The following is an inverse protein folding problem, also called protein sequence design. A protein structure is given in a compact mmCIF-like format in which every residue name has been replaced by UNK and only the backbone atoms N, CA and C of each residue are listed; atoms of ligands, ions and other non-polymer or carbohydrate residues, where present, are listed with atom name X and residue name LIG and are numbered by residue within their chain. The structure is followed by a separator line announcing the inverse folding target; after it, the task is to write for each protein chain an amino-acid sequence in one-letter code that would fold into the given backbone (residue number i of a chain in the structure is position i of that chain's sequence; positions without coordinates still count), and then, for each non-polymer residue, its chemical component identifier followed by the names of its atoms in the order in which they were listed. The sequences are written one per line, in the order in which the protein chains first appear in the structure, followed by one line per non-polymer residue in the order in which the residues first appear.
data_IF_533166366984
#
_entry.id   IF_533166366984
#
_cell.length_a   1.000
_cell.length_b   1.000
_cell.length_c   1.000
_cell.angle_alpha   90.00
_cell.angle_beta   90.00
_cell.angle_gamma   90.00
#
_symmetry.space_group_name_H-M   'P 1'
#
loop_
_entity.id
_entity.type
_entity.pdbx_description
1 polymer ?
#
# COMPACT_ATOMS: atom_id res chain seq x y z
N UNK A 1 -14.12 -12.15 -15.29
CA UNK A 1 -14.96 -10.69 -14.74
C UNK A 1 -13.18 -9.50 -14.96
N UNK A 2 -13.76 -8.63 -15.50
CA UNK A 2 -11.99 -8.19 -15.55
C UNK A 2 -12.17 -6.67 -14.68
N UNK A 3 -10.56 -6.89 -13.91
CA UNK A 3 -10.81 -5.71 -12.67
C UNK A 3 -9.76 -5.14 -13.41
N UNK A 4 -9.98 -3.46 -13.31
CA UNK A 4 -9.07 -2.35 -12.83
C UNK A 4 -8.66 -1.86 -11.57
N UNK A 5 -7.43 -2.22 -11.06
CA UNK A 5 -6.81 -2.13 -9.92
C UNK A 5 -5.67 -0.86 -10.55
N UNK A 6 -6.17 -0.47 -9.45
CA UNK A 6 -4.84 1.45 -8.91
C UNK A 6 -4.99 1.52 -8.00
N UNK A 7 -3.26 1.73 -7.89
CA UNK A 7 -2.30 2.54 -5.73
C UNK A 7 -1.67 3.65 -6.82
N UNK A 8 -2.04 4.66 -5.67
CA UNK A 8 -1.09 6.06 -5.91
C UNK A 8 -0.99 6.64 -4.54
N UNK A 9 -0.96 5.50 -3.66
CA UNK A 9 0.03 5.90 -2.42
C UNK A 9 1.18 6.23 -2.17
N UNK A 10 1.95 6.07 -3.14
CA UNK A 10 3.70 6.58 -3.09
C UNK A 10 4.11 7.09 -4.47
N UNK A 11 5.17 7.58 -4.19
CA UNK A 11 6.04 8.32 -5.22
C UNK A 11 5.92 7.73 -6.96
N UNK A 12 5.71 6.12 -6.69
CA UNK A 12 5.53 5.71 -8.09
C UNK A 12 4.38 4.93 -7.94
N UNK A 13 3.19 5.11 -8.61
CA UNK A 13 2.12 4.47 -8.66
C UNK A 13 1.93 3.14 -9.49
N UNK A 14 0.96 2.25 -9.87
CA UNK A 14 0.61 1.36 -10.42
C UNK A 14 -0.89 1.70 -10.81
N UNK A 15 -0.92 1.06 -12.02
CA UNK A 15 -2.32 0.56 -12.23
C UNK A 15 -2.53 -0.79 -13.48
N UNK A 16 -3.26 -1.90 -12.94
CA UNK A 16 -2.96 -2.86 -13.64
C UNK A 16 -4.51 -3.13 -14.69
N UNK A 17 -4.69 -4.34 -15.38
CA UNK A 17 -5.83 -5.26 -15.64
C UNK A 17 -5.42 -6.32 -15.44
N UNK A 18 -6.95 -6.96 -14.63
CA UNK A 18 -6.89 -8.45 -14.47
C UNK A 18 -8.22 -9.13 -15.15
N UNK A 19 -7.71 -10.23 -15.54
CA UNK A 19 -8.84 -11.21 -15.94
C UNK A 19 -9.01 -12.56 -15.18
N UNK A 20 -9.93 -12.21 -14.28
CA UNK A 20 -10.28 -13.01 -13.05
C UNK A 20 -8.82 -12.80 -11.75
N UNK A 21 -8.22 -14.15 -11.79
CA UNK A 21 -6.70 -13.69 -10.98
C UNK A 21 -5.52 -13.80 -12.18
N UNK A 22 -5.44 -14.04 -13.21
CA UNK A 22 -5.02 -13.77 -14.02
C UNK A 22 -4.63 -12.48 -14.45
N UNK A 23 -3.22 -11.39 -14.37
CA UNK A 23 -3.14 -10.43 -14.93
C UNK A 23 -2.80 -10.27 -16.09
N UNK A 24 -3.21 -9.56 -17.18
CA UNK A 24 -3.33 -8.94 -18.11
C UNK A 24 -2.52 -7.84 -18.31
N UNK A 25 -1.86 -6.88 -17.62
CA UNK A 25 -1.07 -6.10 -18.32
C UNK A 25 -0.77 -5.33 -16.77
N UNK A 26 0.16 -4.69 -16.47
CA UNK A 26 0.47 -3.38 -15.11
C UNK A 26 1.66 -2.64 -15.97
N UNK A 27 1.02 -1.19 -15.33
CA UNK A 27 2.18 -0.48 -15.48
C UNK A 27 2.03 0.57 -14.50
N UNK A 28 3.66 1.00 -14.74
CA UNK A 28 3.68 2.40 -13.33
C UNK A 28 4.04 3.29 -13.45
N UNK A 29 4.21 4.40 -13.04
CA UNK A 29 4.22 5.58 -13.19
C UNK A 29 4.91 6.65 -12.20
N UNK A 30 5.60 7.68 -12.23
CA UNK A 30 5.98 8.45 -11.46
C UNK A 30 4.98 9.70 -11.34
N UNK A 31 4.36 10.03 -9.72
CA UNK A 31 3.48 11.23 -9.62
C UNK A 31 2.66 11.66 -10.83
N UNK A 32 2.31 12.35 -11.72
CA UNK A 32 1.50 12.58 -12.32
C UNK A 32 0.70 11.72 -13.45
N UNK A 33 1.66 10.85 -13.71
CA UNK A 33 1.52 10.24 -14.52
C UNK A 33 0.19 8.97 -14.87
N UNK A 34 -0.67 9.02 -13.85
CA UNK A 34 -2.11 8.32 -13.75
C UNK A 34 -2.61 8.15 -14.88
N UNK A 35 -3.17 9.27 -15.47
CA UNK A 35 -3.53 8.67 -16.55
C UNK A 35 -3.11 8.49 -17.99
N UNK A 36 -1.82 8.75 -18.30
CA UNK A 36 -0.75 8.33 -19.27
C UNK A 36 -0.43 6.93 -19.07
N UNK A 37 -0.53 6.26 -17.77
CA UNK A 37 -0.72 4.79 -17.17
C UNK A 37 -1.99 4.25 -17.65
N UNK A 38 -2.83 4.93 -17.55
CA UNK A 38 -4.31 4.37 -17.69
C UNK A 38 -4.41 4.19 -19.65
N UNK A 39 -3.83 5.48 -20.34
CA UNK A 39 -3.96 5.14 -21.39
C UNK A 39 -2.89 3.90 -22.23
N UNK A 40 -1.88 3.70 -21.74
CA UNK A 40 -0.92 3.00 -22.03
C UNK A 40 -1.77 1.20 -21.73
N UNK A 41 -2.51 1.09 -20.75
CA UNK A 41 -2.88 -0.06 -19.97
C UNK A 41 -3.84 -0.22 -20.95
N UNK A 42 -5.14 0.70 -21.46
CA UNK A 42 -5.94 0.47 -22.53
C UNK A 42 -6.76 -0.53 -21.70
N UNK A 43 -7.35 -0.24 -20.49
CA UNK A 43 -8.40 -1.57 -19.72
C UNK A 43 -8.93 -1.89 -20.32
N UNK A 44 -9.57 -1.19 -21.38
CA UNK A 44 -11.39 -1.72 -22.47
C UNK A 44 -12.45 -1.34 -21.10
N UNK A 45 -13.10 -2.46 -21.91
CA UNK A 45 -14.20 -2.61 -20.80
C UNK A 45 -13.61 -3.40 -19.36
N UNK A 46 -14.01 -2.73 -18.08
CA UNK A 46 -13.97 -3.50 -16.62
C UNK A 46 -15.03 -3.45 -15.73
N UNK A 47 -15.44 -4.57 -15.08
CA UNK A 47 -16.18 -4.68 -14.02
C UNK A 47 -16.28 -4.30 -12.67
N UNK A 48 -15.14 -3.97 -12.67
CA UNK A 48 -15.00 -3.55 -10.91
C UNK A 48 -13.58 -2.90 -11.03
N UNK A 49 -13.61 -1.94 -9.98
CA UNK A 49 -12.13 -0.93 -9.76
C UNK A 49 -11.73 -1.26 -8.51
N UNK A 50 -10.56 -1.69 -8.22
CA UNK A 50 -10.02 -1.86 -6.80
C UNK A 50 -8.94 -0.80 -6.67
N UNK A 51 -8.91 -0.16 -5.57
CA UNK A 51 -8.18 1.29 -5.07
C UNK A 51 -7.84 1.07 -4.28
N UNK A 52 -6.24 1.81 -3.45
CA UNK A 52 -5.32 2.06 -2.99
C UNK A 52 -6.05 2.92 -1.52
N UNK A 53 -5.86 3.09 -0.84
CA UNK A 53 -6.73 3.39 -0.11
C UNK A 53 -5.47 4.13 1.08
N UNK A 54 -4.33 3.73 0.75
CA UNK A 54 -3.20 4.20 1.56
C UNK A 54 -2.99 3.11 2.75
N UNK A 55 -2.35 3.41 3.98
CA UNK A 55 -1.65 5.07 4.18
C UNK A 55 -0.43 5.30 3.14
N UNK A 56 -0.12 6.75 3.19
CA UNK A 56 0.67 7.13 1.95
C UNK A 56 0.78 8.42 1.85
N UNK A 57 1.24 8.60 0.24
CA UNK A 57 0.80 10.38 -0.03
C UNK A 57 -0.81 10.84 -0.21
N UNK A 58 -0.66 11.53 0.82
CA UNK A 58 -2.06 12.01 0.87
C UNK A 58 -2.82 12.98 -0.67
N UNK A 59 -1.85 13.67 -0.93
CA UNK A 59 -2.60 13.55 -2.79
C UNK A 59 -2.75 12.69 -3.59
N UNK A 60 -1.23 11.49 -3.50
CA UNK A 60 -1.94 10.68 -4.52
C UNK A 60 -2.83 9.87 -4.41
N UNK A 61 -3.56 9.20 -2.99
CA UNK A 61 -4.42 8.70 -2.64
C UNK A 61 -5.52 9.17 -2.74
N UNK A 62 -5.90 10.37 -3.11
CA UNK A 62 -7.13 11.02 -3.12
C UNK A 62 -7.03 11.54 -4.68
N UNK A 63 -6.23 11.57 -4.95
CA UNK A 63 -6.27 11.66 -6.78
C UNK A 63 -6.84 10.51 -7.47
N UNK A 64 -5.71 9.10 -6.68
CA UNK A 64 -6.39 7.83 -7.20
C UNK A 64 -7.72 7.30 -7.42
N UNK A 65 -8.66 7.84 -5.99
CA UNK A 65 -10.18 7.76 -5.61
C UNK A 65 -10.60 8.76 -5.80
N UNK A 66 -10.58 10.10 -6.72
CA UNK A 66 -10.91 10.64 -7.82
C UNK A 66 -11.49 10.19 -9.03
N UNK A 67 -9.83 9.51 -9.48
CA UNK A 67 -9.74 9.05 -10.60
C UNK A 67 -10.92 7.79 -10.95
N UNK A 68 -10.96 6.70 -10.01
CA UNK A 68 -11.44 5.80 -9.55
C UNK A 68 -13.02 5.74 -9.90
N UNK A 69 -13.39 6.61 -8.88
CA UNK A 69 -14.80 7.61 -8.95
C UNK A 69 -15.30 7.79 -10.52
N UNK A 70 -14.54 8.41 -11.34
CA UNK A 70 -14.40 9.23 -12.32
C UNK A 70 -14.82 7.87 -13.59
N UNK A 71 -13.71 6.78 -13.53
CA UNK A 71 -13.88 5.68 -14.17
C UNK A 71 -15.28 4.77 -14.18
N UNK A 72 -15.52 5.02 -12.55
CA UNK A 72 -16.84 3.90 -12.35
C UNK A 72 -17.94 4.78 -13.00
N UNK A 73 -18.20 5.92 -12.90
CA UNK A 73 -19.69 6.43 -13.27
C UNK A 73 -20.38 6.50 -14.60
N UNK A 74 -19.51 5.50 -15.68
CA UNK A 74 -20.09 5.63 -16.97
C UNK A 74 -20.71 3.88 -16.38
N UNK A 75 -21.88 3.81 -16.29
CA UNK A 75 -22.17 2.60 -15.71
C UNK A 75 -22.41 1.91 -14.73
N UNK A 76 -21.94 2.77 -13.29
CA UNK A 76 -22.24 2.55 -11.94
C UNK A 76 -21.36 1.65 -12.02
N UNK A 77 -20.33 1.12 -11.97
CA UNK A 77 -19.31 -0.11 -11.40
C UNK A 77 -18.73 -0.01 -10.28
N UNK A 78 -18.83 -1.56 -9.29
CA UNK A 78 -18.39 -1.20 -8.73
C UNK A 78 -16.97 -0.82 -8.00
N UNK A 79 -16.71 -0.31 -6.83
CA UNK A 79 -15.15 0.03 -6.65
C UNK A 79 -14.87 -0.76 -5.14
N UNK A 80 -13.78 -0.94 -4.97
CA UNK A 80 -13.28 -2.02 -3.70
C UNK A 80 -12.56 -1.34 -3.29
N UNK A 81 -12.16 -0.82 -1.63
CA UNK A 81 -11.39 0.02 -1.49
C UNK A 81 -10.45 -0.80 -0.70
N UNK A 82 -8.57 -1.05 -0.66
CA UNK A 82 -8.05 -2.29 0.01
C UNK A 82 -6.72 -1.38 0.50
N UNK A 83 -6.26 -1.78 1.57
CA UNK A 83 -4.77 -0.70 2.27
C UNK A 83 -3.85 -1.02 1.70
N UNK A 84 -3.40 -0.24 0.40
CA UNK A 84 -1.79 -0.15 0.49
C UNK A 84 -0.43 -1.07 0.85
N UNK A 85 -0.93 -0.80 1.78
CA UNK A 85 0.32 -1.23 2.97
C UNK A 85 -0.08 -2.95 2.77
N UNK A 86 -1.36 -3.69 2.59
CA UNK A 86 -1.84 -5.16 2.62
C UNK A 86 -0.82 -5.58 0.64
N UNK A 87 -1.46 -4.65 -0.09
CA UNK A 87 -0.57 -4.77 -1.57
C UNK A 87 0.68 -4.58 -1.32
N UNK A 88 1.71 -3.90 -1.08
CA UNK A 88 2.81 -3.58 -0.43
C UNK A 88 3.72 -5.12 0.12
N UNK A 89 2.76 -5.47 1.48
CA UNK A 89 3.06 -6.20 1.94
C UNK A 89 3.30 -8.34 0.82
N UNK A 90 2.28 -7.85 0.28
CA UNK A 90 1.78 -9.15 -0.65
C UNK A 90 3.23 -9.00 -1.68
N UNK A 91 3.35 -7.57 -1.99
CA UNK A 91 4.38 -7.58 -3.49
C UNK A 91 5.62 -7.88 -3.07
N UNK A 92 6.00 -7.53 -1.36
CA UNK A 92 7.51 -7.51 -0.79
C UNK A 92 7.80 -9.58 -0.28
N UNK A 93 6.42 -10.15 -0.45
CA UNK A 93 6.51 -11.55 0.55
C UNK A 93 7.40 -12.47 -0.02
N UNK A 94 7.50 -12.47 -1.82
CA UNK A 94 8.41 -13.51 -2.43
C UNK A 94 9.55 -13.43 -2.02
N UNK A 95 10.32 -12.42 -1.65
CA UNK A 95 11.51 -11.81 -1.15
C UNK A 95 11.83 -12.14 0.44
N UNK A 96 11.03 -12.49 1.25
CA UNK A 96 10.84 -12.03 2.81
C UNK A 96 12.49 -13.45 2.70
N UNK A 97 13.32 -13.14 3.99
CA UNK A 97 14.50 -13.27 4.30
C UNK A 97 13.30 -14.73 4.64
N UNK A 98 14.15 -16.45 4.75
CA UNK A 98 13.81 -17.19 5.20
C UNK A 98 13.83 -17.52 6.72
N UNK A 99 14.33 -17.29 7.58
CA UNK A 99 15.02 -16.91 8.86
C UNK A 99 14.17 -16.19 9.32
N UNK A 100 13.10 -15.01 8.73
CA UNK A 100 12.38 -14.50 9.13
C UNK A 100 10.91 -14.33 9.17
N UNK A 101 10.09 -14.39 10.28
CA UNK A 101 8.51 -14.95 10.40
C UNK A 101 7.74 -13.48 10.19
N UNK A 102 8.13 -12.54 10.45
CA UNK A 102 7.53 -11.20 10.28
C UNK A 102 7.93 -9.95 9.60
N UNK A 103 6.88 -9.19 9.01
CA UNK A 103 7.55 -8.41 8.08
C UNK A 103 7.33 -6.93 8.65
N UNK A 104 7.49 -5.93 8.69
CA UNK A 104 6.65 -4.93 9.23
C UNK A 104 7.00 -3.43 7.39
N UNK A 105 5.80 -3.45 7.18
CA UNK A 105 5.44 -2.42 6.11
C UNK A 105 5.01 -0.64 6.80
N UNK A 106 6.10 -0.09 6.89
CA UNK A 106 5.81 1.21 6.98
C UNK A 106 5.99 2.47 5.90
N UNK A 107 5.52 3.43 6.35
CA UNK A 107 6.20 5.05 5.46
C UNK A 107 6.18 6.00 6.41
N UNK A 108 6.89 7.24 5.80
CA UNK A 108 6.45 8.63 6.77
C UNK A 108 5.18 8.94 6.93
N UNK A 109 5.15 9.32 8.27
CA UNK A 109 3.76 9.86 8.83
C UNK A 109 3.67 11.14 8.70
N UNK A 110 5.18 12.02 8.75
CA UNK A 110 5.70 13.31 8.93
C UNK A 110 5.56 13.32 10.66
N UNK A 111 6.26 14.39 11.46
CA UNK A 111 6.89 14.35 12.78
C UNK A 111 7.30 13.60 13.16
N UNK A 112 8.63 12.98 12.63
CA UNK A 112 9.27 11.74 13.19
C UNK A 112 8.43 10.67 13.54
N UNK A 113 7.41 10.50 13.08
CA UNK A 113 6.33 9.18 13.19
C UNK A 113 5.88 8.43 12.05
N UNK A 114 5.93 7.68 12.21
CA UNK A 114 5.90 6.24 10.73
C UNK A 114 4.51 5.32 10.90
N UNK A 115 3.91 5.45 9.75
CA UNK A 115 2.36 4.16 9.76
C UNK A 115 3.07 3.10 9.61
N UNK A 116 2.83 2.17 10.57
CA UNK A 116 3.58 0.57 9.71
C UNK A 116 1.91 -0.11 10.35
N UNK A 117 2.61 -1.33 9.49
CA UNK A 117 1.40 -2.65 10.27
C UNK A 117 2.73 -3.64 10.07
N UNK A 118 2.09 -4.62 11.12
CA UNK A 118 3.14 -5.94 10.68
C UNK A 118 2.47 -7.15 10.09
N UNK A 119 3.03 -8.08 9.11
CA UNK A 119 2.28 -9.22 8.91
C UNK A 119 2.96 -10.53 9.13
N UNK A 120 2.95 -11.48 9.17
CA UNK A 120 3.11 -12.82 9.13
C UNK A 120 3.76 -13.38 7.91
N UNK A 121 4.35 -14.25 7.76
CA UNK A 121 5.03 -15.10 6.74
C UNK A 121 3.74 -15.28 5.30
N UNK A 122 2.48 -15.77 6.22
CA UNK A 122 1.36 -15.90 4.79
C UNK A 122 0.87 -14.60 4.45
N UNK A 123 1.10 -13.39 4.64
CA UNK A 123 0.84 -12.27 4.58
C UNK A 123 -0.52 -11.66 5.26
N UNK A 124 -0.73 -12.54 6.23
CA UNK A 124 -1.97 -11.82 6.86
C UNK A 124 -1.60 -10.81 8.09
N UNK A 125 -2.44 -9.40 8.24
CA UNK A 125 -2.03 -9.00 8.65
C UNK A 125 -2.39 -8.88 10.46
N UNK A 126 -1.36 -8.29 11.20
CA UNK A 126 -1.29 -8.46 12.53
C UNK A 126 -1.80 -7.24 13.16
N UNK A 127 -3.41 -7.37 13.76
CA UNK A 127 -3.69 -6.15 13.98
C UNK A 127 -3.81 -5.12 13.54
N UNK A 128 -3.68 -3.78 13.45
CA UNK A 128 -4.32 -2.99 12.72
C UNK A 128 -2.92 -1.63 12.35
N UNK A 129 -3.58 -1.00 11.36
CA UNK A 129 -2.28 -0.07 10.91
C UNK A 129 -2.17 1.35 12.11
N UNK A 130 -0.94 0.95 12.49
CA UNK A 130 -0.70 2.11 13.51
C UNK A 130 0.45 3.01 13.02
N UNK A 131 -0.16 4.49 14.05
CA UNK A 131 1.46 5.15 14.01
C UNK A 131 1.80 5.40 15.01
N UNK A 132 3.47 5.41 14.94
CA UNK A 132 4.27 5.63 16.05
C UNK A 132 5.54 6.14 15.55
N UNK A 133 6.63 6.03 16.76
CA UNK A 133 7.88 6.21 16.48
C UNK A 133 8.69 4.78 16.74
N UNK A 134 9.76 4.79 15.85
CA UNK A 134 10.59 3.50 16.12
C UNK A 134 11.15 3.12 17.08
N UNK A 135 11.27 4.00 18.08
CA UNK A 135 11.53 3.65 19.99
C UNK A 135 9.88 3.02 20.51
N UNK A 136 9.26 3.35 19.97
CA UNK A 136 7.98 2.62 20.79
C UNK A 136 7.51 1.61 19.57
N UNK A 137 8.03 1.36 18.46
CA UNK A 137 7.78 0.00 17.97
C UNK A 137 9.03 -1.15 18.28
N UNK A 138 10.55 -0.65 18.89
CA UNK A 138 11.18 -1.38 18.98
C UNK A 138 10.75 -1.81 20.72
N UNK A 139 10.12 -0.97 21.20
CA UNK A 139 9.49 -1.82 22.86
C UNK A 139 8.75 -2.64 22.62
N UNK A 140 8.11 -2.79 21.61
CA UNK A 140 7.17 -3.73 21.40
C UNK A 140 7.27 -4.77 21.00
N UNK A 141 8.68 -4.63 19.90
CA UNK A 141 8.95 -5.90 19.56
C UNK A 141 10.25 -6.47 19.44
N UNK A 142 10.21 -7.52 20.10
CA UNK A 142 11.29 -8.63 20.42
C UNK A 142 11.78 -9.37 19.63
N UNK A 143 11.39 -9.79 18.63
CA UNK A 143 11.76 -10.53 17.20
C UNK A 143 12.24 -10.22 16.29
N UNK A 144 13.00 -10.47 15.60
CA UNK A 144 13.24 -10.08 14.19
C UNK A 144 11.98 -9.61 13.26
N UNK A 145 12.05 -8.66 12.71
CA UNK A 145 11.53 -7.76 11.42
C UNK A 145 12.07 -7.65 10.34
N UNK A 146 11.66 -7.74 9.23
CA UNK A 146 11.76 -7.67 8.30
C UNK A 146 11.24 -6.74 7.75
N UNK A 147 11.78 -5.16 7.41
CA UNK A 147 11.11 -3.87 7.53
C UNK A 147 11.05 -3.57 6.14
N UNK A 148 9.97 -2.91 5.47
CA UNK A 148 10.08 -2.74 4.02
C UNK A 148 9.03 -1.62 3.64
N UNK A 149 9.64 -1.07 2.96
CA UNK A 149 8.93 0.20 2.50
C UNK A 149 9.21 0.93 1.47
N UNK A 150 8.30 1.75 0.81
CA UNK A 150 8.61 2.44 -0.34
C UNK A 150 9.88 3.71 -0.29
N UNK A 151 10.36 3.82 0.61
CA UNK A 151 11.15 4.83 1.37
C UNK A 151 11.93 4.47 2.29
N UNK A 152 12.61 2.80 1.58
CA UNK A 152 12.82 2.33 2.74
C UNK A 152 14.83 2.86 2.81
N UNK A 153 15.03 3.69 1.78
CA UNK A 153 16.79 3.91 2.20
C UNK A 153 16.49 5.44 2.87
N UNK A 154 15.26 6.10 3.23
CA UNK A 154 15.09 7.36 4.14
C UNK A 154 15.29 6.84 5.74
N UNK A 155 14.96 5.21 6.05
CA UNK A 155 14.67 4.97 7.49
C UNK A 155 15.89 3.61 7.66
N UNK A 156 16.93 2.97 7.06
CA UNK A 156 18.41 2.32 6.84
C UNK A 156 18.75 2.92 8.08
N UNK A 157 19.16 4.06 8.40
CA UNK A 157 20.02 4.41 9.68
C UNK A 157 19.39 4.38 11.08
N UNK A 158 18.40 4.92 10.73
CA UNK A 158 16.93 4.93 12.01
C UNK A 158 16.85 3.66 12.63
N UNK A 159 16.59 2.90 11.55
CA UNK A 159 16.52 1.12 11.75
C UNK A 159 17.06 0.97 12.55
N UNK A 160 18.47 0.73 11.60
CA UNK A 160 19.80 -0.12 12.35
C UNK A 160 20.00 0.89 13.72
N UNK A 161 20.02 1.93 13.93
CA UNK A 161 20.25 2.49 15.55
C UNK A 161 19.69 1.94 16.58
N UNK A 162 18.30 1.80 16.17
CA UNK A 162 17.33 1.60 16.90
C UNK A 162 16.73 0.04 17.30
N UNK A 163 16.69 -0.18 16.16
CA UNK A 163 16.79 -2.08 16.05
C UNK A 163 17.61 -2.97 16.24
N UNK A 164 18.90 -2.29 16.30
CA UNK A 164 20.20 -3.46 16.16
C UNK A 164 20.25 -4.24 15.23
N UNK A 165 20.55 -5.34 15.91
CA UNK A 165 21.08 -7.40 15.06
C UNK A 165 19.21 -7.49 14.96
N UNK A 166 18.29 -6.68 15.36
CA UNK A 166 16.85 -7.08 15.32
C UNK A 166 16.20 -6.65 13.77
N UNK A 167 16.34 -5.44 12.56
CA UNK A 167 16.58 -5.37 12.17
C UNK A 167 16.71 -6.02 10.67
N UNK A 168 16.24 -6.61 10.00
CA UNK A 168 16.44 -6.92 8.69
C UNK A 168 15.76 -5.80 7.87
N UNK A 169 16.38 -4.95 7.27
CA UNK A 169 16.22 -4.00 6.40
C UNK A 169 16.39 -4.43 4.16
N UNK A 170 15.04 -4.18 3.98
CA UNK A 170 15.26 -4.44 2.43
C UNK A 170 16.16 -3.37 2.05
N UNK A 171 16.67 -4.22 1.16
CA UNK A 171 18.10 -3.71 0.66
C UNK A 171 17.67 -2.86 -0.90
N UNK A 172 16.71 -2.49 -1.00
CA UNK A 172 15.63 -1.77 -2.34
C UNK A 172 14.09 -1.32 -1.81
N UNK A 173 13.65 -0.41 -2.27
CA UNK A 173 12.55 -0.04 -2.03
C UNK A 173 10.89 -0.52 -2.49
N UNK A 174 10.28 -1.26 -2.14
CA UNK A 174 9.51 -1.82 -2.21
C UNK A 174 8.07 -1.02 -2.67
N UNK A 175 7.16 -1.18 -4.08
CA UNK A 175 6.10 -0.06 -4.10
C UNK A 175 4.87 -1.44 -4.10
N UNK A 176 3.37 -0.77 -3.53
CA UNK A 176 2.67 -1.53 -4.25
C UNK A 176 2.12 -2.01 -5.38
N UNK A 177 2.33 -3.46 -5.59
CA UNK A 177 1.74 -3.67 -7.20
C UNK A 177 0.25 -3.75 -7.29
N UNK A 178 0.02 -2.69 -7.96
CA UNK A 178 -1.58 -2.97 -8.72
C UNK A 178 -2.12 -4.49 -8.77
N UNK A 179 -1.08 -5.35 -9.53
CA UNK A 179 -1.79 -6.67 -9.40
C UNK A 179 -2.34 -7.32 -8.30
N UNK A 180 -1.11 -6.98 -6.99
CA UNK A 180 -1.16 -7.81 -5.97
C UNK A 180 -3.00 -7.07 -5.25
N UNK A 181 -2.85 -6.01 -5.39
CA UNK A 181 -4.19 -4.90 -5.36
C UNK A 181 -5.67 -5.48 -5.49
N UNK A 182 -5.22 -5.88 -6.66
CA UNK A 182 -6.39 -6.72 -7.44
C UNK A 182 -6.54 -7.86 -7.00
N UNK A 183 -6.00 -8.69 -6.95
CA UNK A 183 -6.47 -9.59 -6.24
C UNK A 183 -6.76 -9.80 -4.85
N UNK A 184 -5.86 -8.70 -3.58
CA UNK A 184 -6.49 -8.25 -2.76
C UNK A 184 -8.46 -8.16 -2.25
N UNK A 185 -8.77 -7.16 -3.11
CA UNK A 185 -9.50 -6.40 -3.71
C UNK A 185 -11.10 -7.72 -4.23
N UNK A 186 -10.28 -8.47 -4.97
CA UNK A 186 -11.52 -9.87 -5.29
C UNK A 186 -11.95 -11.09 -4.12
N UNK A 187 -10.41 -11.15 -3.37
CA UNK A 187 -10.65 -12.42 -2.64
C UNK A 187 -11.23 -12.02 -1.53
N UNK A 188 -11.15 -10.84 -0.76
CA UNK A 188 -11.57 -10.08 0.78
C UNK A 188 -12.74 -9.35 0.40
N UNK A 189 -13.94 -10.00 1.36
CA UNK A 189 -15.05 -8.89 1.78
C UNK A 189 -14.81 -7.88 2.47
N UNK A 190 -13.63 -7.03 2.91
CA UNK A 190 -13.55 -6.49 3.32
C UNK A 190 -13.60 -5.48 2.12
N UNK A 191 -14.73 -4.29 2.65
CA UNK A 191 -15.27 -3.18 1.68
C UNK A 191 -14.73 -2.08 2.95
N UNK A 192 -13.60 -1.35 2.90
CA UNK A 192 -12.87 -0.50 3.31
C UNK A 192 -13.44 0.71 3.09
N UNK A 193 -13.68 1.61 4.18
CA UNK A 193 -14.31 3.05 3.63
C UNK A 193 -13.40 3.62 2.46
N UNK A 194 -14.54 4.30 1.12
CA UNK A 194 -13.86 4.38 -0.23
C UNK A 194 -13.14 6.19 -0.35
N UNK A 195 -12.55 6.33 1.31
CA UNK A 195 -11.70 7.30 2.04
C UNK A 195 -10.19 7.03 2.40
N UNK A 196 -9.57 7.71 1.98
CA UNK A 196 -8.07 7.71 2.73
C UNK A 196 -7.70 6.76 4.14
N UNK A 197 -6.61 6.41 4.33
CA UNK A 197 -6.58 5.75 5.41
C UNK A 197 -6.30 6.97 6.90
N UNK A 198 -7.12 7.44 7.36
CA UNK A 198 -6.66 8.77 8.03
C UNK A 198 -6.10 8.04 9.95
N UNK A 199 -4.81 8.26 10.22
CA UNK A 199 -4.95 7.80 11.77
C UNK A 199 -4.76 8.73 12.52
N UNK A 200 -4.34 9.87 11.95
CA UNK A 200 -4.25 10.84 12.59
C UNK A 200 -5.35 11.91 12.73
N UNK A 201 -6.15 12.03 13.86
CA UNK A 201 -7.36 12.62 14.44
C UNK A 201 -6.35 14.57 13.88
N UNK A 202 -7.46 14.97 12.85
CA UNK A 202 -6.87 16.52 12.82
C UNK A 202 -8.07 17.58 13.58
N UNK A 203 -7.05 17.80 14.41
CA UNK A 203 -7.53 18.40 15.63
C UNK A 203 -7.63 20.41 15.04
N UNK A 204 -8.69 20.11 14.76
CA UNK A 204 -9.30 21.74 14.43
C UNK A 204 -8.92 22.33 15.42
N UNK A 205 -7.99 23.50 15.94
CA UNK A 205 -8.47 24.39 16.60
C UNK A 205 -9.49 24.94 16.10
N UNK A 206 -10.90 25.14 16.98
CA UNK A 206 -11.71 26.03 16.75
C UNK A 206 -11.50 27.39 17.32
N UNK A 207 -11.06 28.19 16.05
CA UNK A 207 -11.04 29.52 16.63
C UNK A 207 -12.00 30.01 17.21
#
# INVERSE_FOLDING_TARGET
MITLAIDTSTARGAVASLRDDQPIAEETFERDGLFHALQRLNPGHFDLIVIGVGPGSFTGIRAGIAAAKGLALPGARPIKAVSSFDALALTALPDMPRDCQRMCVLCDARRDEIYFAVYERDGRRVGEVRIATFESIADEMHNPLWFVSAEIERFQTALKEVFGGFALVCERPVYPSAVALGWLGRKRELNLPLEPIYLRETKYKKL
#
